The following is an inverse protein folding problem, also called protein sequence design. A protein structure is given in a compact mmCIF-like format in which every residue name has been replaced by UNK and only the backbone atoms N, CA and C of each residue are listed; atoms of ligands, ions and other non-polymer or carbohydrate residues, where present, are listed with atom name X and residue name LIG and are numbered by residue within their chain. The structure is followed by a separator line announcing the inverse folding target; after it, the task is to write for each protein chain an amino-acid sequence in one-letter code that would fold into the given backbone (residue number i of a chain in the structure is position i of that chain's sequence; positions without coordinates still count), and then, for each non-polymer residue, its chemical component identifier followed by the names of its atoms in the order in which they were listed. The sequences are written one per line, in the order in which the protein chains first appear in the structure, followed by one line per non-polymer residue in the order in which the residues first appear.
data_IF_071507081791
#
_entry.id   IF_071507081791
#
_cell.length_a   1.000
_cell.length_b   1.000
_cell.length_c   1.000
_cell.angle_alpha   90.00
_cell.angle_beta   90.00
_cell.angle_gamma   90.00
#
_symmetry.space_group_name_H-M   'P 1'
#
loop_
_entity.id
_entity.type
_entity.pdbx_description
1 polymer ?
#
# COMPACT_ATOMS: atom_id res chain seq x y z
N UNK A 1 -1.24 -42.82 38.47
CA UNK A 1 -0.62 -42.18 36.50
C UNK A 1 0.65 -41.76 36.42
N UNK A 2 1.42 -42.28 35.51
CA UNK A 2 2.66 -42.03 35.18
C UNK A 2 3.00 -40.67 35.27
N UNK A 3 4.02 -40.27 35.59
CA UNK A 3 5.00 -38.70 35.51
C UNK A 3 5.14 -38.47 33.80
N UNK A 4 5.51 -39.14 33.37
CA UNK A 4 5.75 -39.67 32.02
C UNK A 4 4.09 -39.10 30.94
N UNK A 5 3.13 -39.84 31.37
CA UNK A 5 2.19 -39.20 30.59
C UNK A 5 1.83 -37.80 31.21
N UNK A 6 2.08 -37.51 31.81
CA UNK A 6 1.39 -36.20 32.53
C UNK A 6 2.55 -35.20 31.44
N UNK A 7 3.39 -34.94 31.48
CA UNK A 7 4.47 -34.45 31.08
C UNK A 7 4.38 -34.55 29.46
N UNK A 8 3.86 -35.35 28.91
CA UNK A 8 2.98 -35.37 27.61
C UNK A 8 2.04 -34.63 26.78
N UNK A 9 1.32 -35.24 28.28
CA UNK A 9 -0.28 -34.21 28.15
C UNK A 9 -0.15 -32.56 28.35
N UNK A 10 1.09 -31.92 29.08
CA UNK A 10 1.32 -31.13 29.41
C UNK A 10 2.43 -30.26 27.85
N UNK A 11 3.08 -30.97 27.51
CA UNK A 11 3.91 -30.49 25.87
C UNK A 11 3.12 -30.65 25.16
N UNK A 12 2.04 -31.32 24.80
CA UNK A 12 0.55 -31.36 24.09
C UNK A 12 -0.25 -30.25 23.72
N UNK A 13 -0.56 -29.83 25.26
CA UNK A 13 -1.46 -28.35 25.33
C UNK A 13 -0.41 -27.06 24.75
N UNK A 14 1.02 -27.38 25.94
CA UNK A 14 1.99 -25.85 25.09
C UNK A 14 1.91 -26.20 24.02
N UNK A 15 2.20 -26.99 22.91
CA UNK A 15 2.20 -27.13 21.07
C UNK A 15 0.91 -26.52 20.87
N UNK A 16 0.02 -26.88 21.02
CA UNK A 16 -1.04 -26.29 20.46
C UNK A 16 -2.16 -24.93 20.89
N UNK A 17 -1.04 -24.49 22.03
CA UNK A 17 -1.31 -23.11 22.72
C UNK A 17 -0.47 -22.18 21.88
N UNK A 18 0.74 -22.59 21.44
CA UNK A 18 2.03 -22.15 20.31
C UNK A 18 1.30 -22.03 19.42
N UNK A 19 0.56 -23.10 18.55
CA UNK A 19 0.42 -23.10 17.28
C UNK A 19 -1.28 -22.02 17.13
N UNK A 20 -2.16 -22.04 18.36
CA UNK A 20 -3.24 -20.95 18.39
C UNK A 20 -2.58 -19.40 18.25
N UNK A 21 -1.51 -19.09 19.14
CA UNK A 21 -1.09 -17.78 18.72
C UNK A 21 -0.40 -17.77 17.36
N UNK A 22 0.36 -18.70 17.07
CA UNK A 22 1.49 -18.70 15.64
C UNK A 22 0.70 -17.70 14.65
N UNK A 23 -1.03 -19.13 14.38
CA UNK A 23 -2.36 -18.72 14.08
C UNK A 23 -3.08 -17.43 13.79
N UNK A 24 -2.94 -17.03 14.67
CA UNK A 24 -3.21 -15.72 15.04
C UNK A 24 -2.40 -14.48 14.43
N UNK A 25 -1.59 -14.25 15.33
CA UNK A 25 -0.63 -13.68 14.84
C UNK A 25 -0.44 -13.63 13.24
N UNK A 26 0.03 -14.66 12.64
CA UNK A 26 0.13 -14.61 11.25
C UNK A 26 -0.91 -14.45 10.24
N UNK A 27 -2.18 -14.58 10.82
CA UNK A 27 -3.55 -14.42 10.55
C UNK A 27 -3.89 -12.62 10.34
N UNK A 28 -3.70 -12.47 11.39
CA UNK A 28 -3.60 -11.10 11.26
C UNK A 28 -2.39 -10.08 10.52
N UNK A 29 -1.74 -10.50 10.55
CA UNK A 29 -0.49 -9.84 9.67
C UNK A 29 -0.97 -10.17 8.34
N UNK A 30 -0.90 -11.33 8.26
CA UNK A 30 -1.71 -11.57 6.54
C UNK A 30 -2.73 -11.17 6.29
N UNK A 31 -3.49 -11.14 6.95
CA UNK A 31 -5.16 -10.18 6.71
C UNK A 31 -4.42 -8.83 6.50
N UNK A 32 -3.59 -7.84 7.09
CA UNK A 32 -3.19 -6.70 7.07
C UNK A 32 -2.43 -6.35 5.82
N UNK A 33 -1.92 -7.25 5.95
CA UNK A 33 -0.72 -7.04 4.49
C UNK A 33 -1.51 -7.73 3.01
N UNK A 34 -2.58 -8.01 3.09
CA UNK A 34 -3.64 -8.53 1.93
C UNK A 34 -4.14 -7.38 1.64
N UNK A 35 -4.67 -7.00 2.80
CA UNK A 35 -5.66 -5.71 2.98
C UNK A 35 -5.02 -4.61 2.28
N UNK A 36 -3.85 -4.32 3.01
CA UNK A 36 -2.92 -3.13 2.31
C UNK A 36 -2.45 -3.33 0.67
N UNK A 37 -1.81 -4.51 0.36
CA UNK A 37 -0.80 -4.45 -0.88
C UNK A 37 -2.14 -4.99 -1.78
N UNK A 38 -3.43 -5.34 -1.33
CA UNK A 38 -4.44 -5.74 -2.55
C UNK A 38 -5.68 -4.55 -2.69
N UNK A 39 -5.71 -3.33 -1.41
CA UNK A 39 -5.94 -2.24 -1.39
C UNK A 39 -6.50 -1.51 -2.53
N UNK A 40 -8.15 -1.38 -2.93
CA UNK A 40 -8.20 -0.07 -4.08
C UNK A 40 -7.08 0.81 -3.86
N UNK A 41 -6.49 1.56 -3.24
CA UNK A 41 -5.72 2.60 -3.18
C UNK A 41 -4.37 1.94 -3.71
N UNK A 42 -3.54 1.12 -3.84
CA UNK A 42 -2.48 0.71 -4.57
C UNK A 42 -2.87 0.13 -5.80
N UNK A 43 -3.95 -0.35 -6.04
CA UNK A 43 -4.33 -0.53 -7.20
C UNK A 43 -4.68 0.50 -7.70
N UNK A 44 -5.27 1.46 -7.58
CA UNK A 44 -5.43 2.73 -8.26
C UNK A 44 -4.74 3.70 -8.22
N UNK A 45 -3.73 3.71 -7.55
CA UNK A 45 -2.41 3.99 -7.90
C UNK A 45 -1.25 3.68 -8.89
N UNK A 46 -1.33 1.97 -9.03
CA UNK A 46 -0.77 1.34 -10.04
C UNK A 46 -0.94 1.98 -11.59
N UNK A 47 -2.69 1.92 -11.90
CA UNK A 47 -3.72 2.22 -12.80
C UNK A 47 -3.44 3.96 -12.98
N UNK A 48 -3.50 4.89 -12.18
CA UNK A 48 -2.77 6.25 -12.69
C UNK A 48 -1.42 6.61 -12.90
N UNK A 49 -0.73 6.09 -12.31
CA UNK A 49 0.85 5.37 -12.89
C UNK A 49 1.09 5.19 -14.23
N UNK A 50 0.34 4.47 -14.84
CA UNK A 50 0.03 3.04 -15.76
C UNK A 50 -0.21 4.38 -17.01
N UNK A 51 -1.25 5.03 -16.82
CA UNK A 51 -1.48 5.78 -17.37
C UNK A 51 -1.37 7.18 -17.69
N UNK A 52 -0.45 7.71 -17.09
CA UNK A 52 0.05 9.13 -17.11
C UNK A 52 0.72 9.02 -18.04
N UNK A 53 0.69 10.08 -19.24
CA UNK A 53 1.32 10.43 -20.51
C UNK A 53 2.53 11.04 -19.35
N UNK A 54 2.56 12.02 -18.91
CA UNK A 54 4.30 12.71 -18.34
C UNK A 54 5.09 11.66 -17.76
N UNK A 55 4.56 10.69 -17.30
CA UNK A 55 5.30 9.55 -16.80
C UNK A 55 6.18 8.51 -17.97
N UNK A 56 5.37 8.23 -18.75
CA UNK A 56 5.31 7.25 -19.94
C UNK A 56 6.74 7.90 -20.69
N UNK A 57 6.32 9.13 -20.89
CA UNK A 57 7.16 10.04 -21.93
C UNK A 57 8.70 9.93 -21.10
N UNK A 58 8.80 10.47 -20.24
CA UNK A 58 10.41 10.45 -19.16
C UNK A 58 11.09 8.95 -19.15
N UNK A 59 10.17 8.09 -18.59
CA UNK A 59 10.38 6.85 -17.96
C UNK A 59 10.51 5.47 -18.80
N UNK A 60 9.53 5.91 -20.07
CA UNK A 60 9.13 4.95 -20.99
C UNK A 60 7.68 4.22 -20.61
N UNK A 61 7.21 3.06 -20.88
CA UNK A 61 6.19 1.82 -20.86
C UNK A 61 6.61 1.57 -19.43
N UNK A 62 5.61 1.83 -18.49
CA UNK A 62 5.59 0.96 -17.51
C UNK A 62 4.83 -0.13 -17.75
N UNK A 63 6.25 -1.05 -17.37
CA UNK A 63 5.65 -3.02 -17.75
C UNK A 63 5.73 -3.28 -15.96
N UNK A 64 6.42 -3.43 -15.41
CA UNK A 64 5.98 -3.53 -14.05
C UNK A 64 6.00 -2.38 -12.91
N UNK A 65 5.50 -3.21 -11.62
CA UNK A 65 5.46 -2.11 -10.17
C UNK A 65 6.25 -2.98 -9.53
N UNK A 66 7.37 -2.63 -8.54
CA UNK A 66 7.86 -3.22 -7.57
C UNK A 66 6.95 -4.20 -6.55
N UNK A 67 7.99 -5.42 -5.84
CA UNK A 67 6.41 -5.94 -5.58
C UNK A 67 6.44 -5.78 -3.63
N UNK A 68 7.28 -4.38 -3.14
CA UNK A 68 6.73 -3.69 -2.49
C UNK A 68 6.52 -2.30 -2.53
N UNK A 69 4.78 -2.33 -1.90
CA UNK A 69 4.34 -0.75 -1.54
C UNK A 69 4.13 -0.70 -0.38
N UNK A 70 5.11 0.47 -0.25
CA UNK A 70 5.49 0.95 0.91
C UNK A 70 4.42 2.54 1.51
N UNK A 71 4.42 3.17 2.56
CA UNK A 71 3.12 3.67 2.53
C UNK A 71 2.31 3.94 3.81
N UNK A 72 1.49 4.91 4.21
CA UNK A 72 0.66 5.26 5.67
C UNK A 72 -0.94 5.15 4.67
N UNK A 73 -2.06 4.24 5.20
CA UNK A 73 -3.15 4.59 4.76
C UNK A 73 -3.79 4.99 6.51
N UNK A 74 -4.08 5.78 6.59
CA UNK A 74 -5.39 6.48 7.52
C UNK A 74 -6.50 6.27 7.13
N UNK A 75 -7.51 5.69 8.34
CA UNK A 75 -9.18 5.52 7.48
C UNK A 75 -9.37 6.28 8.76
N UNK A 76 -9.73 7.50 8.95
CA UNK A 76 -10.99 8.08 10.20
C UNK A 76 -12.05 8.47 9.75
N UNK A 77 -13.30 8.18 11.02
CA UNK A 77 -14.55 8.79 10.57
C UNK A 77 -15.29 8.58 8.97
N UNK A 78 -14.88 7.36 8.36
CA UNK A 78 -15.64 7.24 6.71
C UNK A 78 -14.79 7.89 5.94
N UNK A 79 -13.71 8.71 6.57
CA UNK A 79 -12.80 9.41 5.30
C UNK A 79 -11.59 8.49 5.41
N UNK A 80 -10.67 8.58 4.27
CA UNK A 80 -9.73 7.70 4.22
C UNK A 80 -8.27 8.33 3.36
N UNK A 81 -7.28 8.99 4.55
CA UNK A 81 -6.22 9.47 3.54
C UNK A 81 -4.58 8.45 3.49
N UNK A 82 -4.51 7.95 1.57
CA UNK A 82 -3.42 7.06 1.37
C UNK A 82 -2.26 7.91 0.83
N UNK A 83 -0.73 7.82 1.43
CA UNK A 83 0.58 7.95 0.58
C UNK A 83 0.71 6.88 0.88
N UNK A 84 1.09 6.37 -0.94
CA UNK A 84 1.79 5.23 -1.26
C UNK A 84 3.20 5.79 -1.69
N UNK A 85 4.04 4.97 -1.41
CA UNK A 85 5.92 5.15 -2.63
C UNK A 85 5.73 3.45 -2.82
N UNK A 86 5.45 3.74 -4.14
CA UNK A 86 5.55 2.65 -5.40
C UNK A 86 7.06 2.85 -6.16
N UNK A 87 7.64 1.72 -6.22
CA UNK A 87 9.14 1.95 -7.26
C UNK A 87 8.28 0.85 -8.76
N UNK A 88 7.87 2.07 -10.00
CA UNK A 88 8.01 1.85 -11.18
C UNK A 88 9.06 1.25 -12.21
N UNK A 89 8.68 -0.06 -12.88
CA UNK A 89 9.91 -0.39 -13.15
C UNK A 89 9.30 -0.05 -15.05
N UNK A 90 10.10 0.43 -15.62
CA UNK A 90 9.30 1.07 -17.13
C UNK A 90 10.86 0.69 -17.96
N UNK A 91 10.45 0.74 -19.04
CA UNK A 91 11.47 0.66 -20.55
C UNK A 91 12.93 1.33 -20.21
N UNK A 92 12.58 2.14 -20.20
CA UNK A 92 14.01 3.50 -20.32
C UNK A 92 15.00 3.56 -19.02
N UNK A 93 14.22 3.87 -17.46
CA UNK A 93 14.53 3.74 -15.89
C UNK A 93 12.93 2.95 -15.45
N UNK A 94 13.53 3.07 -14.07
CA UNK A 94 13.13 2.84 -13.03
C UNK A 94 12.88 4.17 -11.99
N UNK A 95 12.18 4.14 -11.37
CA UNK A 95 11.91 5.71 -10.63
C UNK A 95 10.92 4.92 -9.49
N UNK A 96 11.28 5.93 -8.49
CA UNK A 96 9.97 5.56 -7.51
C UNK A 96 9.35 6.82 -7.37
N UNK A 97 7.85 6.56 -7.13
CA UNK A 97 6.43 7.07 -7.02
C UNK A 97 5.94 7.30 -5.90
N UNK A 98 5.67 8.60 -5.55
CA UNK A 98 4.97 8.65 -4.53
C UNK A 98 3.55 9.55 -4.73
N UNK A 99 2.13 8.51 -4.53
CA UNK A 99 0.79 8.82 -4.95
C UNK A 99 -0.09 8.92 -4.05
N UNK A 100 -0.70 10.31 -3.69
CA UNK A 100 -1.50 10.86 -2.21
C UNK A 100 -2.78 10.26 -2.92
N UNK A 101 -3.51 9.50 -2.07
CA UNK A 101 -4.99 9.10 -2.38
C UNK A 101 -6.01 9.77 -1.37
N UNK A 102 -7.37 9.79 -1.20
CA UNK A 102 -7.97 10.44 -0.81
C UNK A 102 -9.09 9.19 -0.67
N UNK A 103 -10.21 8.96 -0.13
CA UNK A 103 -11.16 8.03 0.12
C UNK A 103 -12.74 9.14 1.00
N UNK A 104 -13.49 9.56 0.16
CA UNK A 104 -14.45 10.23 0.87
C UNK A 104 -15.37 9.83 0.97
N UNK A 105 -16.76 9.66 2.05
CA UNK A 105 -17.95 9.57 1.81
C UNK A 105 -18.43 8.08 0.98
N UNK A 106 -17.58 7.45 1.59
CA UNK A 106 -17.93 5.48 0.81
C UNK A 106 -18.01 5.35 -0.16
N UNK A 107 -16.80 6.41 -1.03
CA UNK A 107 -16.83 6.11 -2.46
C UNK A 107 -15.31 5.61 -2.84
N UNK A 108 -15.28 5.24 -4.17
CA UNK A 108 -13.80 4.25 -4.47
C UNK A 108 -12.73 5.70 -4.34
N UNK A 109 -11.27 5.08 -3.96
CA UNK A 109 -9.51 5.60 -3.96
C UNK A 109 -9.73 6.63 -4.73
N UNK A 110 -9.48 7.73 -4.63
CA UNK A 110 -9.34 8.91 -5.61
C UNK A 110 -7.61 9.30 -5.44
N UNK A 111 -6.66 9.39 -6.66
CA UNK A 111 -5.63 10.21 -6.55
C UNK A 111 -5.95 11.91 -6.29
N UNK A 112 -5.02 12.03 -5.48
CA UNK A 112 -4.90 13.61 -4.74
C UNK A 112 -3.88 14.49 -5.46
N UNK A 113 -2.66 13.03 -5.41
CA UNK A 113 -1.59 14.09 -5.56
C UNK A 113 -0.87 13.19 -6.11
N UNK A 114 0.25 13.73 -6.87
CA UNK A 114 1.23 12.12 -7.40
C UNK A 114 2.43 12.54 -8.14
N UNK A 115 4.00 12.02 -8.04
CA UNK A 115 5.12 12.66 -7.91
C UNK A 115 6.09 11.27 -8.27
N UNK A 116 6.69 11.68 -8.67
CA UNK A 116 8.08 10.32 -8.88
C UNK A 116 9.35 11.12 -8.75
N UNK A 117 10.35 10.72 -7.38
CA UNK A 117 11.75 11.02 -7.95
C UNK A 117 12.82 11.07 -8.93
N UNK A 118 13.56 12.12 -9.47
CA UNK A 118 14.48 11.75 -10.69
C UNK A 118 15.75 12.23 -10.09
N UNK A 119 16.90 11.86 -9.51
CA UNK A 119 18.15 11.58 -9.59
C UNK A 119 17.64 13.28 -8.08
N UNK A 120 17.18 12.78 -7.29
CA UNK A 120 16.98 13.86 -6.58
C UNK A 120 15.92 15.18 -6.46
N UNK A 121 15.06 15.44 -7.58
CA UNK A 121 14.22 16.28 -8.14
C UNK A 121 12.97 15.18 -8.00
N UNK A 122 11.92 16.11 -7.19
CA UNK A 122 10.46 15.62 -7.45
C UNK A 122 9.86 16.21 -8.38
N UNK A 123 9.44 15.47 -9.17
CA UNK A 123 8.20 15.75 -10.60
C UNK A 123 7.14 15.65 -10.51
N UNK A 124 6.56 16.29 -10.52
CA UNK A 124 4.94 16.25 -10.22
C UNK A 124 4.28 15.26 -11.49
N UNK A 125 3.18 14.52 -11.47
CA UNK A 125 2.74 14.17 -12.50
C UNK A 125 0.86 14.28 -12.38
N UNK A 126 0.36 15.13 -11.22
CA UNK A 126 -0.60 16.05 -11.28
C UNK A 126 -0.51 17.86 -11.89
N UNK A 127 -0.64 17.74 -12.62
CA UNK A 127 -0.57 18.96 -13.19
C UNK A 127 -1.30 20.57 -12.37
N UNK A 128 -1.68 21.02 -11.58
CA UNK A 128 -1.84 22.25 -10.88
C UNK A 128 -3.67 22.31 -11.28
N UNK A 129 -4.15 22.02 -11.70
CA UNK A 129 -5.72 21.92 -11.85
C UNK A 129 -6.67 21.20 -10.84
N UNK A 130 -6.15 20.55 -9.62
CA UNK A 130 -7.08 19.87 -9.12
C UNK A 130 -6.78 20.44 -7.66
N UNK A 131 -6.14 21.43 -7.51
CA UNK A 131 -5.59 22.22 -5.95
C UNK A 131 -7.41 22.28 -6.04
N UNK A 132 -8.62 21.38 -5.14
CA UNK A 132 -9.16 22.11 -5.02
C UNK A 132 -9.55 23.60 -4.67
N UNK A 133 -10.55 24.51 -4.94
CA UNK A 133 -10.19 25.54 -4.80
C UNK A 133 -10.12 25.98 -3.20
N UNK A 134 -9.43 27.26 -2.53
CA UNK A 134 -8.56 27.58 -1.28
C UNK A 134 -10.48 27.73 -0.98
N UNK A 135 -10.65 27.74 0.03
CA UNK A 135 -11.95 28.34 1.21
C UNK A 135 -11.79 30.00 1.15
N UNK A 136 -12.86 30.33 0.59
CA UNK A 136 -12.41 32.01 0.46
C UNK A 136 -12.18 32.38 2.12
N UNK A 137 -10.92 33.41 1.76
CA UNK A 137 -10.68 33.95 3.54
C UNK A 137 -11.68 35.31 3.28
#
# INVERSE_FOLDING_TARGET
MSTKKIVLIIAGIVAVLALIVALFVGGIAFFVFRTIGNSDAANTARTYLRNNETLKQDIGEVKDFGSFVTGNINVTNGDGVATLYLKVIAEKRNVNARVDLTYRSNRAWRVTGASYDRDGQTIDLMPAYESAPSPPK
#
